data_IF_885055983506
#
_entry.id   IF_885055983506
#
_cell.length_a   1.000
_cell.length_b   1.000
_cell.length_c   1.000
_cell.angle_alpha   90.00
_cell.angle_beta   90.00
_cell.angle_gamma   90.00
#
_symmetry.space_group_name_H-M   'P 1'
#
loop_
_entity.id
_entity.type
_entity.pdbx_description
1 polymer ?
#
# COMPACT_ATOMS: atom_id res chain seq x y z
N UNK A 1 67.59 -52.45 -25.12
CA UNK A 1 66.06 -51.18 -25.80
C UNK A 1 65.56 -50.78 -24.97
N UNK A 2 65.46 -49.48 -24.72
CA UNK A 2 64.51 -48.36 -24.04
C UNK A 2 63.81 -48.01 -24.81
N UNK A 3 62.44 -48.41 -24.39
CA UNK A 3 61.06 -47.67 -25.18
C UNK A 3 60.23 -46.65 -24.21
N UNK A 4 60.88 -45.28 -24.47
CA UNK A 4 60.42 -44.44 -23.92
C UNK A 4 58.81 -43.75 -24.36
N UNK A 5 57.98 -43.64 -23.73
CA UNK A 5 56.36 -43.03 -23.52
C UNK A 5 56.55 -41.70 -23.59
N UNK A 6 55.78 -40.83 -24.16
CA UNK A 6 55.96 -39.68 -24.18
C UNK A 6 54.75 -38.90 -23.01
N UNK A 7 54.59 -38.34 -21.56
CA UNK A 7 53.92 -37.77 -21.19
C UNK A 7 52.88 -36.80 -21.35
N UNK A 8 51.63 -37.38 -22.09
CA UNK A 8 50.68 -36.09 -22.31
C UNK A 8 50.17 -35.38 -20.99
N UNK A 9 50.90 -34.12 -21.17
CA UNK A 9 50.36 -33.38 -20.02
C UNK A 9 48.65 -32.60 -20.48
N UNK A 10 47.92 -32.48 -19.59
CA UNK A 10 46.64 -32.63 -19.69
C UNK A 10 46.56 -31.00 -18.80
N UNK A 11 46.46 -30.25 -19.86
CA UNK A 11 45.98 -28.83 -19.36
C UNK A 11 44.24 -29.01 -19.31
N UNK A 12 43.87 -28.44 -18.29
CA UNK A 12 43.00 -28.75 -17.32
C UNK A 12 42.46 -27.04 -17.84
N UNK A 13 41.25 -26.37 -18.71
CA UNK A 13 41.02 -25.63 -18.83
C UNK A 13 39.51 -25.25 -17.85
N UNK A 14 40.08 -24.24 -16.99
CA UNK A 14 39.00 -23.85 -15.70
C UNK A 14 38.57 -22.53 -16.63
N UNK A 15 36.98 -23.24 -16.81
CA UNK A 15 36.16 -22.13 -16.85
C UNK A 15 35.32 -21.30 -15.69
N UNK A 16 35.85 -20.50 -16.03
CA UNK A 16 35.57 -19.00 -14.92
C UNK A 16 34.13 -19.41 -15.10
N UNK A 17 33.06 -19.50 -14.99
CA UNK A 17 31.39 -19.15 -14.80
C UNK A 17 31.04 -18.34 -14.01
N UNK A 18 30.86 -16.80 -14.61
CA UNK A 18 30.60 -15.65 -13.81
C UNK A 18 29.11 -15.95 -13.90
N UNK A 19 28.79 -15.99 -13.04
CA UNK A 19 26.92 -16.31 -13.04
C UNK A 19 26.61 -14.60 -12.39
N UNK A 20 26.51 -13.76 -13.54
CA UNK A 20 25.78 -12.60 -13.25
C UNK A 20 24.37 -12.89 -12.51
N UNK A 21 24.21 -12.57 -11.27
CA UNK A 21 23.05 -12.50 -10.02
C UNK A 21 22.18 -11.48 -11.28
N UNK A 22 21.26 -11.90 -11.55
CA UNK A 22 19.75 -11.11 -11.90
C UNK A 22 19.87 -9.97 -10.37
N UNK A 23 20.11 -8.54 -10.57
CA UNK A 23 19.89 -7.45 -9.16
C UNK A 23 18.41 -7.24 -9.40
N UNK A 24 17.72 -7.76 -8.73
CA UNK A 24 15.90 -7.85 -8.56
C UNK A 24 15.93 -6.09 -8.43
N UNK A 25 14.81 -6.25 -9.38
CA UNK A 25 14.70 -4.23 -9.52
C UNK A 25 14.12 -3.93 -7.46
N UNK A 26 14.88 -2.89 -7.32
CA UNK A 26 13.97 -2.45 -6.26
C UNK A 26 12.77 -1.94 -6.39
N UNK A 27 11.93 -2.27 -5.43
CA UNK A 27 10.49 -1.72 -5.47
C UNK A 27 10.58 -0.47 -5.37
N UNK A 28 9.53 -0.08 -5.81
CA UNK A 28 9.08 1.34 -5.64
C UNK A 28 8.15 1.86 -5.42
N UNK A 29 8.07 2.91 -4.54
CA UNK A 29 6.64 3.75 -4.13
C UNK A 29 5.56 3.91 -5.18
N UNK A 30 4.92 3.25 -4.55
CA UNK A 30 3.23 3.06 -5.65
C UNK A 30 2.34 3.87 -5.20
N UNK A 31 2.07 4.19 -3.85
CA UNK A 31 0.81 4.98 -3.35
C UNK A 31 1.35 4.87 -1.74
N UNK A 32 0.98 6.08 -1.69
CA UNK A 32 0.33 6.72 0.13
C UNK A 32 -1.15 6.52 0.73
N UNK A 33 -0.99 5.84 1.20
CA UNK A 33 -2.55 6.10 1.99
C UNK A 33 -2.25 6.73 3.40
N UNK A 34 -3.35 8.03 3.46
CA UNK A 34 -3.20 8.72 4.96
C UNK A 34 -4.59 8.67 5.52
N UNK A 35 -4.38 7.49 6.97
CA UNK A 35 -5.59 6.89 7.22
C UNK A 35 -5.67 8.22 8.39
N UNK A 36 -6.67 8.64 8.52
CA UNK A 36 -7.91 9.41 9.89
C UNK A 36 -8.23 8.93 10.30
N UNK A 37 -8.60 8.93 11.82
CA UNK A 37 -9.80 8.58 12.74
C UNK A 37 -11.27 9.37 11.91
N UNK A 38 -12.02 8.45 11.77
CA UNK A 38 -13.26 8.59 10.70
C UNK A 38 -14.13 9.67 11.92
N UNK A 39 -14.59 9.93 13.14
CA UNK A 39 -15.43 10.76 14.10
C UNK A 39 -14.26 11.80 14.70
N UNK A 40 -12.96 12.17 14.81
CA UNK A 40 -11.95 12.84 14.80
C UNK A 40 -11.44 13.73 13.89
N UNK A 41 -11.23 13.20 12.38
CA UNK A 41 -10.12 13.44 11.73
C UNK A 41 -8.77 13.74 11.78
N UNK A 42 -8.38 12.89 13.07
CA UNK A 42 -7.13 13.05 13.75
C UNK A 42 -6.33 11.95 12.75
N UNK A 43 -5.52 12.50 12.44
CA UNK A 43 -4.10 11.59 11.83
C UNK A 43 -3.67 10.42 12.71
N UNK A 44 -3.86 9.15 12.00
CA UNK A 44 -4.12 7.74 13.02
C UNK A 44 -2.22 7.17 12.57
N UNK A 45 -2.27 7.22 11.29
CA UNK A 45 -0.77 6.47 10.23
C UNK A 45 -1.32 6.98 8.35
N UNK A 46 0.00 6.22 7.92
CA UNK A 46 0.41 6.44 7.03
C UNK A 46 0.24 4.94 6.29
N UNK A 47 0.27 4.60 5.16
CA UNK A 47 0.73 3.49 4.35
C UNK A 47 1.38 4.10 3.22
N UNK A 48 2.60 3.32 3.64
CA UNK A 48 3.69 3.05 2.23
C UNK A 48 3.61 1.93 1.82
N UNK A 49 3.60 1.74 0.03
CA UNK A 49 2.75 0.99 -0.61
C UNK A 49 3.88 0.92 -1.58
N UNK A 50 5.29 -0.23 -1.22
CA UNK A 50 6.00 -0.36 -2.28
C UNK A 50 5.38 -1.09 -3.13
N UNK A 51 6.28 -1.49 -4.60
CA UNK A 51 5.93 -2.56 -5.46
C UNK A 51 7.13 -2.91 -6.18
N UNK A 52 7.03 -4.17 -6.81
CA UNK A 52 8.15 -4.13 -8.04
C UNK A 52 7.87 -3.63 -9.33
N UNK A 53 8.36 -3.73 -10.45
CA UNK A 53 7.63 -3.13 -11.98
C UNK A 53 6.61 -3.62 -12.02
N UNK A 54 6.24 -5.20 -11.75
CA UNK A 54 5.03 -6.09 -12.54
C UNK A 54 4.08 -5.93 -11.29
N UNK A 55 4.37 -5.18 -10.60
CA UNK A 55 3.30 -5.24 -9.00
C UNK A 55 2.90 -6.51 -8.59
N UNK A 56 3.73 -7.76 -9.00
CA UNK A 56 3.41 -8.65 -8.17
C UNK A 56 4.08 -9.27 -7.05
N UNK A 57 5.12 -8.80 -6.33
CA UNK A 57 6.00 -8.70 -5.19
C UNK A 57 5.29 -7.07 -4.34
N UNK A 58 4.95 -7.18 -3.50
CA UNK A 58 4.70 -5.59 -3.05
C UNK A 58 5.21 -5.58 -1.05
N UNK A 59 5.59 -4.25 -0.76
CA UNK A 59 5.67 -4.60 0.72
C UNK A 59 5.01 -3.26 0.98
N UNK A 60 4.18 -2.76 2.28
CA UNK A 60 3.46 -2.01 2.66
C UNK A 60 4.22 -1.48 4.24
N UNK A 61 4.62 -0.27 4.13
CA UNK A 61 4.98 0.49 5.87
C UNK A 61 3.86 1.20 6.61
N UNK A 62 3.50 0.55 7.35
CA UNK A 62 2.86 1.23 8.32
C UNK A 62 3.58 2.08 9.12
N UNK A 63 3.43 3.46 9.16
CA UNK A 63 4.13 4.87 9.33
C UNK A 63 3.42 5.69 10.36
N UNK A 64 3.76 5.58 12.05
CA UNK A 64 2.92 6.34 13.22
C UNK A 64 3.13 7.93 12.41
N UNK A 65 2.46 8.80 13.27
CA UNK A 65 2.14 9.98 13.01
C UNK A 65 3.89 10.77 13.02
N UNK A 66 4.58 10.29 13.63
CA UNK A 66 5.98 10.68 13.50
C UNK A 66 6.96 9.90 12.58
N UNK A 67 6.37 9.08 11.75
CA UNK A 67 7.17 8.29 10.66
C UNK A 67 8.14 7.08 11.10
N UNK A 68 8.00 6.82 12.20
CA UNK A 68 8.22 5.42 12.61
C UNK A 68 7.61 4.01 12.09
N UNK A 69 7.96 3.38 11.85
CA UNK A 69 7.84 1.99 10.98
C UNK A 69 6.91 1.04 12.39
N UNK A 70 5.52 1.16 12.55
CA UNK A 70 5.44 0.31 13.65
C UNK A 70 4.14 -1.15 13.14
N UNK A 71 4.66 -1.16 11.75
CA UNK A 71 3.82 -2.81 11.34
C UNK A 71 4.53 -2.53 9.77
N UNK A 72 4.47 -3.83 9.17
CA UNK A 72 4.72 -4.44 8.34
C UNK A 72 3.73 -5.17 7.01
N UNK A 73 3.42 -5.16 5.81
CA UNK A 73 3.11 -6.05 5.08
C UNK A 73 3.70 -6.91 4.03
N UNK A 74 3.90 -7.72 3.45
CA UNK A 74 4.85 -8.40 2.90
C UNK A 74 3.62 -9.31 1.73
N UNK A 75 3.16 -9.00 0.43
CA UNK A 75 2.40 -9.27 -0.28
C UNK A 75 2.95 -10.09 -1.76
N UNK A 76 2.07 -11.37 -2.16
CA UNK A 76 2.68 -12.25 -3.01
C UNK A 76 1.39 -12.53 -3.92
N UNK A 77 1.44 -12.02 -5.18
CA UNK A 77 0.13 -11.79 -5.67
C UNK A 77 0.95 -13.10 -6.68
N UNK A 78 1.78 -13.78 -6.93
CA UNK A 78 2.02 -14.66 -8.42
C UNK A 78 1.05 -15.62 -8.43
N UNK A 79 0.48 -16.22 -7.55
CA UNK A 79 -0.27 -17.59 -7.73
C UNK A 79 -1.96 -16.72 -7.89
N UNK A 80 -2.18 -15.74 -7.15
CA UNK A 80 -3.73 -15.12 -7.04
C UNK A 80 -4.00 -13.78 -6.64
N UNK A 81 -4.42 -13.35 -7.75
CA UNK A 81 -4.35 -11.42 -7.60
C UNK A 81 -5.39 -11.36 -6.69
N UNK A 82 -6.35 -12.33 -6.04
CA UNK A 82 -7.51 -11.60 -5.24
C UNK A 82 -7.32 -12.29 -3.16
N UNK A 83 -5.96 -13.19 -3.85
CA UNK A 83 -6.04 -13.80 -2.15
C UNK A 83 -4.46 -14.41 -2.49
N UNK A 84 -3.43 -13.37 -2.50
CA UNK A 84 -2.06 -13.47 -2.35
C UNK A 84 -1.66 -14.15 -0.97
N UNK A 85 -0.44 -15.00 -1.42
CA UNK A 85 0.26 -15.18 0.09
C UNK A 85 0.35 -13.81 0.96
N UNK A 86 0.45 -13.56 2.03
CA UNK A 86 0.53 -12.73 3.14
C UNK A 86 1.43 -12.99 4.21
N UNK A 87 2.35 -11.51 4.48
CA UNK A 87 3.17 -11.63 5.75
C UNK A 87 2.72 -10.56 6.59
N UNK A 88 2.07 -10.37 7.64
CA UNK A 88 1.94 -8.95 8.35
C UNK A 88 2.19 -8.59 9.60
N UNK A 89 3.02 -8.34 10.23
CA UNK A 89 3.68 -8.18 11.13
C UNK A 89 3.72 -6.68 12.38
N UNK A 90 2.65 -6.51 13.03
CA UNK A 90 3.05 -6.00 14.08
C UNK A 90 3.60 -5.27 15.05
N UNK A 91 4.70 -4.70 15.36
CA UNK A 91 5.85 -4.65 15.72
C UNK A 91 5.31 -4.45 17.66
N UNK A 92 4.16 -3.05 17.79
CA UNK A 92 3.95 -2.87 18.96
C UNK A 92 3.28 -3.97 19.72
N UNK A 93 2.74 -4.67 19.08
CA UNK A 93 1.97 -5.59 19.41
C UNK A 93 2.96 -7.38 19.79
N UNK A 94 4.03 -6.89 19.06
CA UNK A 94 5.11 -8.63 18.62
C UNK A 94 4.23 -9.67 18.00
N UNK A 95 3.10 -8.85 17.20
CA UNK A 95 2.48 -10.04 16.03
C UNK A 95 3.08 -10.43 15.27
N UNK A 96 2.75 -11.54 15.09
CA UNK A 96 2.70 -11.77 13.23
C UNK A 96 1.45 -13.10 12.57
N UNK A 97 1.40 -12.85 11.32
CA UNK A 97 0.36 -13.41 10.74
C UNK A 97 0.67 -13.72 9.12
N UNK A 98 0.99 -15.22 9.30
CA UNK A 98 1.02 -15.60 7.96
C UNK A 98 -0.12 -16.21 7.54
N UNK A 99 -0.10 -16.28 5.89
CA UNK A 99 -1.09 -16.87 5.15
C UNK A 99 -0.37 -17.17 3.80
N UNK A 100 -0.49 -18.32 3.68
CA UNK A 100 0.61 -19.34 2.58
C UNK A 100 -0.49 -18.99 1.66
N UNK A 101 0.56 -18.74 -0.15
CA UNK A 101 -0.73 -18.81 -1.05
C UNK A 101 -1.60 -20.27 -1.15
N UNK A 102 -2.39 -19.96 -1.85
CA UNK A 102 -3.60 -21.01 -1.75
C UNK A 102 -4.29 -21.11 -0.63
N UNK A 103 -4.06 -20.65 0.23
CA UNK A 103 -4.82 -21.15 1.53
C UNK A 103 -6.46 -20.92 1.54
N UNK A 104 -6.78 -19.60 0.93
CA UNK A 104 -8.37 -19.12 0.58
C UNK A 104 -8.55 -19.21 -0.90
N UNK A 105 -8.66 -20.45 -1.43
CA UNK A 105 -9.22 -20.65 -2.91
C UNK A 105 -10.64 -20.32 -2.81
N UNK A 106 -10.86 -18.84 -3.82
CA UNK A 106 -12.39 -18.31 -4.13
C UNK A 106 -12.76 -17.78 -3.36
N UNK A 107 -11.77 -17.37 -2.13
CA UNK A 107 -12.26 -16.29 -1.24
C UNK A 107 -11.00 -14.64 -1.23
N UNK A 108 -11.87 -13.77 -1.45
CA UNK A 108 -11.38 -12.61 -1.67
C UNK A 108 -10.22 -12.03 0.13
N UNK A 109 -9.66 -12.28 0.17
CA UNK A 109 -8.79 -11.98 1.49
C UNK A 109 -8.42 -10.12 1.60
N UNK A 110 -7.88 -9.29 2.82
CA UNK A 110 -8.07 -7.86 3.07
C UNK A 110 -6.93 -7.58 1.42
N UNK A 111 -5.81 -7.74 1.38
CA UNK A 111 -5.02 -7.74 0.08
C UNK A 111 -5.29 -7.81 -0.93
N UNK A 112 -6.22 -8.62 -1.24
CA UNK A 112 -6.61 -8.87 -2.68
C UNK A 112 -7.99 -8.33 -2.81
N UNK A 113 -8.74 -7.23 -2.02
CA UNK A 113 -9.40 -6.21 -1.95
C UNK A 113 -9.24 -5.67 -3.13
N UNK A 114 -8.71 -4.64 -3.61
CA UNK A 114 -8.47 -3.53 -4.24
C UNK A 114 -8.97 -4.25 -6.09
N UNK A 115 -7.55 -5.52 -5.94
CA UNK A 115 -8.00 -6.13 -7.24
C UNK A 115 -8.86 -6.83 -7.50
N UNK A 116 -9.96 -7.34 -6.69
CA UNK A 116 -11.29 -7.76 -6.67
C UNK A 116 -12.17 -6.89 -7.27
N UNK A 117 -12.01 -5.98 -6.74
CA UNK A 117 -12.87 -4.37 -7.42
C UNK A 117 -12.46 -4.20 -8.90
N UNK A 118 -11.51 -4.61 -9.23
CA UNK A 118 -10.82 -4.07 -10.63
C UNK A 118 -11.25 -4.97 -11.10
N UNK A 119 -11.26 -6.23 -11.35
CA UNK A 119 -12.24 -7.35 -11.47
C UNK A 119 -12.85 -7.30 -12.44
N UNK A 120 -14.57 -6.62 -11.33
CA UNK A 120 -15.53 -6.47 -11.24
C UNK A 120 -16.03 -5.46 -12.09
N UNK A 121 -15.04 -4.56 -12.71
CA UNK A 121 -15.19 -3.21 -12.50
C UNK A 121 -16.70 -2.77 -13.78
N UNK A 122 -16.53 -3.30 -14.18
CA UNK A 122 -17.94 -3.00 -15.57
C UNK A 122 -19.23 -3.31 -15.10
N UNK A 123 -19.43 -4.72 -13.99
CA UNK A 123 -20.60 -4.83 -13.52
C UNK A 123 -20.63 -3.77 -12.53
N UNK A 124 -19.68 -3.16 -12.00
CA UNK A 124 -19.89 -2.15 -10.92
C UNK A 124 -20.59 -0.57 -11.47
N UNK A 125 -19.81 -0.48 -12.65
CA UNK A 125 -20.31 1.08 -13.80
C UNK A 125 -21.62 0.71 -14.02
N UNK A 126 -22.27 -0.02 -14.77
CA UNK A 126 -23.37 -0.69 -15.05
C UNK A 126 -24.43 -0.20 -14.11
N UNK A 127 -23.92 -0.47 -12.65
CA UNK A 127 -24.25 -0.15 -11.47
C UNK A 127 -25.26 -1.55 -10.90
N UNK A 128 -24.71 -3.18 -11.46
CA UNK A 128 -24.80 -3.75 -10.58
C UNK A 128 -24.81 -4.56 -9.53
N UNK A 129 -24.42 -5.32 -9.17
CA UNK A 129 -24.05 -5.44 -8.00
C UNK A 129 -23.05 -6.91 -7.76
N UNK A 130 -22.08 -7.41 -6.89
CA UNK A 130 -21.42 -8.57 -7.06
C UNK A 130 -21.23 -8.93 -5.57
N UNK A 131 -21.90 -10.54 -5.39
CA UNK A 131 -21.81 -11.08 -3.95
C UNK A 131 -19.99 -12.04 -4.25
N UNK A 132 -20.11 -11.96 -3.36
CA UNK A 132 -18.76 -12.88 -3.05
C UNK A 132 -18.43 -12.88 -1.63
N UNK A 133 -17.31 -13.53 -1.20
CA UNK A 133 -16.84 -14.24 0.41
C UNK A 133 -15.49 -13.52 0.41
N UNK A 134 -15.61 -13.04 1.85
CA UNK A 134 -14.60 -12.45 2.15
C UNK A 134 -13.84 -12.42 3.14
N UNK A 135 -13.16 -12.51 3.77
CA UNK A 135 -12.04 -12.81 5.06
C UNK A 135 -11.25 -11.75 5.32
N UNK A 136 -11.93 -10.90 6.33
CA UNK A 136 -10.94 -9.92 6.98
C UNK A 136 -9.76 -10.23 8.03
N UNK A 137 -8.59 -10.06 8.07
CA UNK A 137 -7.77 -10.60 9.16
C UNK A 137 -8.09 -10.31 10.35
N UNK A 138 -7.81 -11.70 10.76
CA UNK A 138 -7.81 -12.02 12.59
C UNK A 138 -9.77 -12.73 13.22
N UNK A 139 -10.21 -13.16 11.52
CA UNK A 139 -11.15 -13.86 11.62
C UNK A 139 -11.07 -15.29 11.09
N UNK A 140 -11.78 -16.35 11.99
CA UNK A 140 -11.41 -17.47 10.99
C UNK A 140 -12.45 -18.08 10.23
N UNK A 141 -13.39 -17.20 9.42
CA UNK A 141 -14.21 -17.56 8.74
C UNK A 141 -14.76 -16.89 7.88
N UNK A 142 -15.16 -16.75 6.33
CA UNK A 142 -15.12 -15.68 5.57
C UNK A 142 -16.84 -15.38 5.23
N UNK A 143 -17.19 -13.99 5.18
CA UNK A 143 -18.03 -13.16 5.44
C UNK A 143 -18.70 -12.98 3.92
N UNK A 144 -20.09 -13.30 3.63
CA UNK A 144 -21.20 -13.28 2.60
C UNK A 144 -20.74 -11.68 2.34
N UNK A 145 -20.20 -10.76 1.58
CA UNK A 145 -20.14 -9.56 1.37
C UNK A 145 -20.89 -9.29 -0.15
N UNK A 146 -21.53 -7.95 0.13
CA UNK A 146 -21.85 -7.64 -1.60
C UNK A 146 -21.62 -5.99 -1.88
N UNK A 147 -21.04 -6.09 -3.22
CA UNK A 147 -20.19 -4.72 -3.91
C UNK A 147 -21.26 -4.43 -4.78
N UNK A 148 -21.45 -3.26 -4.59
CA UNK A 148 -22.78 -2.24 -5.38
C UNK A 148 -22.27 -0.63 -5.17
N UNK A 149 -22.95 -0.28 -6.74
CA UNK A 149 -22.60 0.99 -6.90
C UNK A 149 -23.54 2.53 -5.69
N UNK A 150 -22.25 3.03 -4.81
CA UNK A 150 -22.89 4.12 -4.18
C UNK A 150 -24.14 5.18 -4.84
N UNK A 151 -24.88 5.51 -4.44
CA UNK A 151 -25.96 6.71 -4.71
C UNK A 151 -25.63 7.96 -4.14
N UNK A 152 -24.80 8.16 -3.60
CA UNK A 152 -24.13 9.06 -2.29
C UNK A 152 -24.65 10.36 -3.01
N UNK A 153 -24.98 11.53 -2.60
CA UNK A 153 -25.09 12.64 -3.35
C UNK A 153 -23.80 13.31 -3.32
N UNK A 154 -22.81 12.84 -2.51
CA UNK A 154 -21.47 13.93 -3.04
C UNK A 154 -20.75 13.24 -3.24
N UNK A 155 -21.24 11.92 -4.26
CA UNK A 155 -19.86 10.98 -5.32
C UNK A 155 -19.62 12.03 -6.36
N UNK A 156 -18.23 12.55 -6.67
CA UNK A 156 -17.83 12.89 -7.59
C UNK A 156 -18.12 12.51 -9.50
N UNK A 157 -18.70 13.06 -10.21
CA UNK A 157 -18.99 12.57 -11.59
C UNK A 157 -18.06 11.83 -12.07
N UNK A 158 -16.33 11.83 -11.76
CA UNK A 158 -15.22 11.50 -11.98
C UNK A 158 -14.76 10.36 -11.36
N UNK A 159 -15.69 10.19 -10.69
CA UNK A 159 -15.55 9.18 -9.20
C UNK A 159 -16.30 7.75 -9.39
N UNK A 160 -16.23 6.72 -9.66
CA UNK A 160 -16.75 5.33 -9.25
C UNK A 160 -16.69 5.00 -7.51
N UNK A 161 -17.87 5.45 -6.93
CA UNK A 161 -18.15 5.45 -5.51
C UNK A 161 -18.58 4.14 -5.04
N UNK A 162 -18.07 3.05 -3.97
CA UNK A 162 -18.82 1.73 -4.11
C UNK A 162 -19.22 1.90 -2.53
N UNK A 163 -20.42 1.17 -2.49
CA UNK A 163 -20.83 0.94 -0.89
C UNK A 163 -20.34 -0.97 -0.86
N UNK A 164 -19.94 -1.54 0.07
CA UNK A 164 -19.32 -2.47 0.15
C UNK A 164 -19.81 -3.04 1.77
N UNK A 165 -20.94 -4.28 1.89
CA UNK A 165 -21.92 -4.46 3.01
C UNK A 165 -21.79 -5.89 3.06
N UNK A 166 -22.53 -6.68 4.30
CA UNK A 166 -22.82 -7.51 4.59
C UNK A 166 -23.84 -8.09 3.61
N UNK A 167 -23.86 -9.36 2.74
CA UNK A 167 -24.65 -9.61 2.16
C UNK A 167 -25.90 -10.30 2.64
N UNK A 168 -26.67 -9.87 4.22
CA UNK A 168 -27.75 -10.45 4.43
C UNK A 168 -28.26 -9.07 5.65
N UNK A 169 -29.85 -9.02 5.19
CA UNK A 169 -30.91 -7.85 5.04
C UNK A 169 -30.54 -7.68 6.63
N UNK A 170 -30.58 -8.32 7.79
CA UNK A 170 -30.61 -8.47 9.15
C UNK A 170 -29.21 -7.61 9.97
N UNK A 171 -28.17 -7.87 9.36
CA UNK A 171 -27.25 -8.00 9.85
C UNK A 171 -26.65 -6.29 8.98
N UNK A 172 -27.19 -6.21 8.13
CA UNK A 172 -26.61 -4.71 7.52
C UNK A 172 -27.17 -3.29 8.02
N UNK A 173 -28.57 -3.55 9.05
CA UNK A 173 -28.78 -2.66 9.67
C UNK A 173 -27.80 -2.00 10.91
N UNK A 174 -26.89 -2.84 11.47
CA UNK A 174 -26.18 -3.05 12.70
C UNK A 174 -24.49 -2.47 12.27
N UNK A 175 -24.60 -3.02 11.28
CA UNK A 175 -23.46 -2.66 10.61
C UNK A 175 -22.57 -1.32 9.53
N UNK A 176 -21.84 -0.66 9.81
CA UNK A 176 -21.82 0.32 8.81
C UNK A 176 -20.65 0.04 7.34
N UNK A 177 -21.37 -0.01 6.73
CA UNK A 177 -21.04 -0.32 5.57
C UNK A 177 -19.15 0.28 4.98
N UNK A 178 -18.43 -0.51 4.40
CA UNK A 178 -17.24 0.08 3.64
C UNK A 178 -17.59 0.91 2.45
N UNK A 179 -17.27 2.13 2.74
CA UNK A 179 -17.22 2.76 1.34
C UNK A 179 -15.73 3.00 0.62
N UNK A 180 -15.98 3.28 -0.96
CA UNK A 180 -14.90 3.33 -1.29
C UNK A 180 -15.34 4.36 -2.52
N UNK A 181 -14.14 5.25 -2.94
CA UNK A 181 -14.04 6.33 -3.81
C UNK A 181 -12.66 5.90 -5.27
N UNK A 182 -13.54 5.35 -6.48
CA UNK A 182 -12.45 5.03 -7.50
C UNK A 182 -12.21 6.21 -8.60
N UNK A 183 -10.49 6.66 -9.08
CA UNK A 183 -11.04 7.25 -10.26
C UNK A 183 -11.56 6.23 -11.24
N UNK A 184 -12.81 6.80 -12.22
CA UNK A 184 -12.85 6.54 -13.38
C UNK A 184 -12.17 5.98 -14.52
N UNK A 185 -11.00 7.12 -14.91
CA UNK A 185 -10.12 6.83 -16.03
C UNK A 185 -8.78 6.16 -15.12
N UNK A 186 -8.15 6.19 -14.47
CA UNK A 186 -7.50 5.46 -13.64
C UNK A 186 -7.50 3.86 -12.77
N UNK A 187 -8.88 3.45 -12.53
CA UNK A 187 -9.38 2.11 -11.58
C UNK A 187 -8.47 3.12 -10.46
N UNK A 188 -8.12 3.96 -9.71
CA UNK A 188 -7.48 3.79 -8.61
C UNK A 188 -8.30 3.93 -7.44
N UNK A 189 -7.52 3.93 -6.52
CA UNK A 189 -8.82 4.23 -5.16
C UNK A 189 -8.46 5.01 -4.51
N UNK A 190 -9.14 6.30 -4.12
CA UNK A 190 -8.54 7.54 -3.77
C UNK A 190 -9.14 7.79 -2.58
N UNK A 191 -10.08 7.03 -1.98
CA UNK A 191 -10.53 6.77 -0.60
C UNK A 191 -11.35 5.64 0.02
N UNK A 192 -10.76 5.11 1.11
CA UNK A 192 -11.37 4.10 1.87
C UNK A 192 -12.23 4.47 3.46
N UNK A 193 -13.14 4.57 3.30
CA UNK A 193 -14.05 4.63 4.49
C UNK A 193 -14.58 3.44 5.31
N UNK A 194 -13.66 2.80 6.32
CA UNK A 194 -14.67 1.73 7.45
C UNK A 194 -13.83 1.33 8.11
N UNK A 195 -13.65 -0.10 9.28
CA UNK A 195 -12.94 -0.51 10.04
C UNK A 195 -11.66 -0.98 9.48
N UNK A 196 -10.35 -0.48 10.23
CA UNK A 196 -9.21 -0.69 9.73
C UNK A 196 -8.93 -2.17 10.15
N UNK A 197 -8.10 -3.09 9.21
CA UNK A 197 -7.08 -4.05 9.69
C UNK A 197 -5.87 -4.24 10.30
N UNK A 198 -5.67 -2.21 11.02
CA UNK A 198 -4.89 -2.20 11.77
C UNK A 198 -5.62 -1.27 13.13
N UNK A 199 -4.94 -2.40 14.43
CA UNK A 199 -5.62 -2.19 15.81
C UNK A 199 -4.86 -0.94 16.57
N UNK A 200 -5.32 -0.86 16.83
CA UNK A 200 -4.56 0.27 18.31
C UNK A 200 -3.95 -0.76 18.94
N UNK A 201 -2.93 -0.16 19.98
CA UNK A 201 -1.99 -1.04 20.26
C UNK A 201 -2.71 -1.04 21.62
N UNK A 202 -3.69 -0.98 22.30
CA UNK A 202 -4.83 -1.83 23.35
C UNK A 202 -6.19 -2.87 22.74
N UNK A 203 -5.62 -2.99 21.47
CA UNK A 203 -6.38 -4.17 20.47
C UNK A 203 -7.70 -3.52 19.98
N UNK A 204 -8.04 -2.27 20.10
CA UNK A 204 -9.29 -1.49 19.89
C UNK A 204 -9.48 -1.72 18.16
N UNK A 205 -10.53 -1.95 17.42
CA UNK A 205 -11.00 -1.34 16.28
C UNK A 205 -11.19 -0.02 15.93
N UNK A 206 -9.89 0.34 14.47
CA UNK A 206 -9.83 1.51 14.30
C UNK A 206 -10.92 1.63 13.05
N UNK A 207 -12.28 2.57 13.09
CA UNK A 207 -12.82 3.54 12.49
C UNK A 207 -11.88 4.50 11.18
N UNK A 208 -11.64 4.25 10.39
CA UNK A 208 -10.88 5.17 9.50
C UNK A 208 -11.32 5.59 8.12
N UNK A 209 -10.91 6.77 7.62
CA UNK A 209 -10.79 7.44 6.44
C UNK A 209 -9.69 7.70 6.14
N UNK A 210 -8.86 6.82 4.90
CA UNK A 210 -7.84 6.63 4.25
C UNK A 210 -8.16 7.31 2.98
N UNK A 211 -7.18 8.52 2.49
CA UNK A 211 -6.91 9.03 1.58
C UNK A 211 -5.51 8.54 0.79
N UNK A 212 -5.92 8.22 -0.33
CA UNK A 212 -4.61 7.57 -1.31
C UNK A 212 -4.06 8.43 -2.47
N UNK A 213 -3.02 8.85 -1.96
CA UNK A 213 -1.85 9.47 -3.34
C UNK A 213 -1.22 8.21 -4.19
N UNK A 214 -1.21 8.28 -5.38
CA UNK A 214 0.03 7.65 -6.29
C UNK A 214 0.39 7.89 -7.21
N UNK A 215 1.60 9.01 -6.34
CA UNK A 215 2.59 10.26 -7.13
C UNK A 215 3.52 9.10 -7.98
N UNK A 216 3.39 8.77 -8.86
CA UNK A 216 4.84 8.32 -9.80
C UNK A 216 5.67 9.38 -9.75
N UNK A 217 6.46 9.89 -9.23
CA UNK A 217 7.39 10.71 -9.42
C UNK A 217 8.30 10.55 -7.70
N UNK A 218 9.52 10.24 -7.51
CA UNK A 218 10.75 10.42 -6.74
C UNK A 218 11.20 11.53 -6.60
N UNK A 219 10.76 12.47 -7.54
CA UNK A 219 11.10 13.76 -7.85
C UNK A 219 10.71 14.93 -6.57
N UNK A 220 9.05 14.62 -6.80
CA UNK A 220 8.25 15.77 -6.25
C UNK A 220 8.39 15.30 -4.90
N UNK A 221 8.75 14.01 -4.14
CA UNK A 221 9.04 14.35 -2.75
C UNK A 221 9.85 14.62 -1.96
N UNK A 222 10.97 15.01 -2.79
CA UNK A 222 12.58 15.58 -2.81
C UNK A 222 11.36 17.14 -2.05
N UNK A 223 10.89 17.29 -0.27
CA UNK A 223 10.76 18.81 0.00
C UNK A 223 11.86 19.61 -0.87
N UNK A 224 11.16 21.04 -1.29
CA UNK A 224 12.52 22.23 -1.62
C UNK A 224 13.80 22.14 -0.53
N UNK A 225 14.43 21.62 -0.82
CA UNK A 225 15.79 21.82 0.16
C UNK A 225 16.08 23.06 0.37
N UNK A 226 15.85 23.58 1.49
CA UNK A 226 15.26 25.25 2.13
C UNK A 226 16.51 25.85 1.30
N UNK A 227 16.25 26.45 0.16
CA UNK A 227 17.39 26.64 -1.01
C UNK A 227 18.34 27.17 0.42
N UNK A 228 19.55 26.78 0.52
CA UNK A 228 20.33 27.43 1.71
C UNK A 228 20.67 29.18 1.22
N UNK A 229 19.77 29.76 1.82
CA UNK A 229 20.86 31.18 1.86
C UNK A 229 21.93 31.06 2.39
N UNK A 230 22.61 30.74 1.69
CA UNK A 230 24.10 31.05 2.23
C UNK A 230 24.23 32.36 1.87
N UNK A 231 24.06 33.02 3.30
CA UNK A 231 25.28 34.26 3.34
C UNK A 231 26.32 33.82 3.02
N UNK A 232 26.66 34.73 1.89
CA UNK A 232 28.13 34.90 1.49
C UNK A 232 28.38 36.23 2.96
N UNK A 233 29.69 35.60 3.12
CA UNK A 233 30.47 36.87 4.12
C UNK A 233 30.64 37.57 3.19
N UNK A 234 30.26 38.71 3.14
CA UNK A 234 30.79 40.15 2.57
C UNK A 234 31.60 40.28 3.36
N UNK A 235 33.13 40.77 2.94
CA UNK A 235 34.14 40.97 3.31
C UNK A 235 33.68 42.41 4.43
N UNK A 236 33.85 42.41 5.81
CA UNK A 236 33.78 43.67 6.13
C UNK A 236 32.41 44.54 6.78
N UNK A 237 31.68 43.84 8.08
CA UNK A 237 31.48 44.91 8.54
C UNK A 237 30.40 44.14 9.76
N UNK A 238 30.92 44.40 11.14
CA UNK A 238 30.16 43.70 11.95
C UNK A 238 29.11 44.49 12.12
N UNK A 239 27.97 43.84 12.92
CA UNK A 239 26.45 43.72 12.95
C UNK A 239 25.70 42.73 12.28
N UNK A 240 25.65 41.40 12.87
CA UNK A 240 24.04 40.78 12.43
C UNK A 240 22.66 41.12 13.30
N UNK A 241 21.77 42.25 12.19
CA UNK A 241 20.70 41.51 12.00
C UNK A 241 19.45 41.16 11.66
N UNK A 242 19.00 40.36 12.18
CA UNK A 242 18.17 39.55 10.76
C UNK A 242 17.08 40.09 10.76
N UNK A 243 16.37 40.54 9.87
CA UNK A 243 14.64 41.32 9.64
C UNK A 243 13.82 39.95 9.50
N UNK A 244 13.30 39.85 10.13
CA UNK A 244 11.61 38.98 10.11
C UNK A 244 10.39 40.38 9.90
N UNK A 245 10.29 39.64 8.37
CA UNK A 245 8.91 40.49 7.77
C UNK A 245 7.82 39.45 7.75
N UNK A 246 6.35 40.02 8.60
CA UNK A 246 5.46 39.58 8.55
C UNK A 246 4.46 39.62 7.31
N UNK A 247 4.32 38.66 6.38
CA UNK A 247 2.89 38.83 5.18
C UNK A 247 2.02 39.31 5.99
N UNK A 248 0.91 40.03 5.52
CA UNK A 248 -0.24 40.36 6.07
C UNK A 248 -1.16 39.60 4.89
N UNK A 249 -2.37 39.37 5.24
CA UNK A 249 -3.64 38.86 4.76
C UNK A 249 -4.53 39.91 3.83
N UNK A 250 -4.65 40.05 2.89
CA UNK A 250 -5.46 40.50 2.73
C UNK A 250 -7.49 40.34 2.56
N UNK A 251 -8.46 41.18 2.76
CA UNK A 251 -9.85 40.61 2.94
C UNK A 251 -10.28 40.33 1.66
#
# INVERSE_FOLDING_TARGET
MRTNRPAQTLLLAIAISSSLAAAEAPATLFAVGTAHDSDTGYLLYREYHYCEQDRLLCTVEYRDTFGLIFAKKHLDYRQSPVSPALVFSDYRRGVEVRIPAGANQGVVVDAGFDNFVRSIWDTLVSGDSKKFLFLPMGFDAPFKMKAERSHASDCPPATLCLKIAVDSWFLGIITDPIELAYSRTERRLHKFSGISNIKAENGQSLSVDIHYRYDADPQLMVFPQASGLCCEPNSGSSRNTCCLQHQKVPL
#
